data_IF_686266146786
#
_entry.id   IF_686266146786
#
_cell.length_a   1.000
_cell.length_b   1.000
_cell.length_c   1.000
_cell.angle_alpha   90.00
_cell.angle_beta   90.00
_cell.angle_gamma   90.00
#
_symmetry.space_group_name_H-M   'P 1'
#
loop_
_entity.id
_entity.type
_entity.pdbx_description
1 polymer ?
#
# COMPACT_ATOMS: atom_id res chain seq x y z
N UNK A 1 -10.18 -17.09 -17.18
CA UNK A 1 -9.70 -17.25 -15.43
C UNK A 1 -7.90 -17.93 -15.70
N UNK A 2 -7.85 -18.87 -16.90
CA UNK A 2 -6.58 -19.18 -16.73
C UNK A 2 -5.54 -17.96 -16.75
N UNK A 3 -5.82 -17.06 -17.59
CA UNK A 3 -4.81 -16.25 -18.40
C UNK A 3 -3.87 -15.70 -17.18
N UNK A 4 -4.34 -15.40 -16.26
CA UNK A 4 -4.44 -14.10 -15.02
C UNK A 4 -3.60 -15.14 -13.89
N UNK A 5 -3.81 -16.53 -14.01
CA UNK A 5 -2.88 -17.51 -12.99
C UNK A 5 -1.42 -17.57 -13.50
N UNK A 6 -1.82 -18.23 -14.74
CA UNK A 6 0.00 -18.16 -15.53
C UNK A 6 0.56 -16.98 -15.70
N UNK A 7 0.18 -15.76 -15.88
CA UNK A 7 0.96 -14.52 -15.76
C UNK A 7 1.71 -14.15 -14.24
N UNK A 8 0.71 -14.64 -12.57
CA UNK A 8 1.22 -14.44 -11.50
C UNK A 8 2.35 -15.62 -11.16
N UNK A 9 2.15 -16.72 -11.62
CA UNK A 9 3.04 -17.67 -11.44
C UNK A 9 4.41 -17.18 -12.26
N UNK A 10 4.53 -16.98 -13.55
CA UNK A 10 5.75 -16.68 -14.34
C UNK A 10 6.33 -15.02 -13.64
N UNK A 11 5.54 -14.40 -12.80
CA UNK A 11 6.26 -12.90 -12.99
C UNK A 11 6.21 -13.48 -10.97
N UNK A 12 6.43 -14.03 -10.33
CA UNK A 12 6.03 -14.43 -8.88
C UNK A 12 7.51 -14.53 -8.19
N UNK A 13 8.53 -15.18 -8.99
CA UNK A 13 9.86 -14.73 -8.45
C UNK A 13 10.36 -13.07 -8.60
N UNK A 14 10.20 -12.45 -9.88
CA UNK A 14 10.45 -10.72 -9.77
C UNK A 14 9.40 -10.06 -8.46
N UNK A 15 7.89 -10.45 -8.50
CA UNK A 15 6.91 -9.81 -7.65
C UNK A 15 7.29 -10.61 -5.80
N UNK A 16 7.38 -11.38 -5.98
CA UNK A 16 7.74 -11.93 -4.71
C UNK A 16 8.34 -11.41 -3.78
N UNK A 17 9.69 -10.90 -3.88
CA UNK A 17 10.95 -10.06 -3.22
C UNK A 17 9.43 -8.78 -2.82
N UNK A 18 9.27 -8.09 -3.54
CA UNK A 18 8.35 -6.84 -2.95
C UNK A 18 7.96 -6.89 -2.52
N UNK A 19 6.68 -8.08 -2.40
CA UNK A 19 6.02 -8.26 -0.96
C UNK A 19 6.51 -8.85 -0.06
N UNK A 20 7.52 -9.07 0.14
CA UNK A 20 8.24 -9.53 1.43
C UNK A 20 8.60 -8.97 1.87
N UNK A 21 9.45 -7.37 1.39
CA UNK A 21 9.70 -6.33 1.87
C UNK A 21 8.27 -5.61 2.50
N UNK A 22 7.34 -5.14 1.32
CA UNK A 22 5.98 -5.13 2.04
C UNK A 22 5.51 -5.59 3.51
N UNK A 23 5.18 -6.64 3.27
CA UNK A 23 5.23 -7.51 4.73
C UNK A 23 5.83 -6.75 5.62
N UNK A 24 7.57 -7.08 5.51
CA UNK A 24 8.27 -6.61 6.68
C UNK A 24 7.63 -5.02 7.00
N UNK A 25 7.60 -4.07 6.08
CA UNK A 25 7.33 -2.85 6.08
C UNK A 25 6.12 -2.31 7.29
N UNK A 26 5.17 -3.11 6.87
CA UNK A 26 3.75 -3.32 7.31
C UNK A 26 3.36 -3.70 8.80
N UNK A 27 4.25 -4.91 8.99
CA UNK A 27 4.87 -5.09 10.47
C UNK A 27 5.72 -4.75 11.37
N UNK A 28 6.51 -3.45 11.02
CA UNK A 28 7.16 -2.58 11.07
C UNK A 28 6.18 -1.17 11.26
N UNK A 29 5.41 -1.09 10.75
CA UNK A 29 4.89 0.18 11.12
C UNK A 29 3.73 -0.03 11.93
N UNK A 30 3.07 -1.60 12.01
CA UNK A 30 1.98 -2.01 13.50
C UNK A 30 2.85 -1.53 14.59
N UNK A 31 4.11 -1.55 14.71
CA UNK A 31 4.92 -1.46 16.07
C UNK A 31 5.51 0.25 16.16
N UNK A 32 4.94 0.76 14.56
CA UNK A 32 5.69 1.95 15.29
C UNK A 32 4.01 2.91 15.34
N UNK A 33 3.33 2.59 15.48
CA UNK A 33 2.00 2.60 15.58
C UNK A 33 1.29 3.28 16.69
N UNK A 34 2.20 3.05 18.05
CA UNK A 34 1.80 2.45 19.71
C UNK A 34 1.67 4.22 20.14
N UNK A 35 2.17 4.96 19.20
CA UNK A 35 1.93 6.75 19.65
C UNK A 35 1.24 7.68 18.70
N UNK A 36 1.07 7.28 17.51
CA UNK A 36 -0.04 7.85 16.47
C UNK A 36 -1.71 8.57 16.83
N UNK A 37 -2.19 9.99 16.55
CA UNK A 37 -3.55 10.12 16.29
C UNK A 37 -3.97 9.83 15.39
N UNK A 38 -5.65 9.24 15.93
CA UNK A 38 -6.23 8.11 14.90
C UNK A 38 -6.77 8.24 13.12
N UNK A 39 -6.49 9.82 13.21
CA UNK A 39 -6.27 10.26 11.77
C UNK A 39 -5.28 10.42 11.01
N UNK A 40 -4.52 10.40 11.42
CA UNK A 40 -3.01 9.74 10.96
C UNK A 40 -3.15 7.90 10.61
N UNK A 41 -3.32 7.67 11.25
CA UNK A 41 -3.32 6.01 11.39
C UNK A 41 -4.39 6.04 10.54
N UNK A 42 -5.70 6.40 9.92
CA UNK A 42 -6.48 5.78 9.11
C UNK A 42 -6.46 6.05 7.41
N UNK A 43 -5.23 7.21 7.25
CA UNK A 43 -4.51 7.53 6.01
C UNK A 43 -3.51 6.40 6.07
N UNK A 44 -3.12 6.34 6.89
CA UNK A 44 -2.32 4.98 6.61
C UNK A 44 -2.59 3.75 6.73
N UNK A 45 -3.82 3.53 7.03
CA UNK A 45 -4.10 2.00 6.56
C UNK A 45 -5.11 2.49 5.12
N UNK A 46 -5.76 3.45 5.04
CA UNK A 46 -6.05 3.18 3.45
C UNK A 46 -4.98 3.39 2.66
N UNK A 47 -3.85 3.93 2.73
CA UNK A 47 -2.87 3.74 1.89
C UNK A 47 -2.45 2.21 1.69
N UNK A 48 -2.38 1.26 2.54
CA UNK A 48 -1.99 -0.13 2.56
C UNK A 48 -3.13 -1.19 1.96
N UNK A 49 -4.96 -0.19 1.95
CA UNK A 49 -6.17 -0.85 1.34
C UNK A 49 -5.50 -1.20 -0.12
N UNK A 50 -5.28 0.59 -0.59
CA UNK A 50 -4.92 1.25 -1.71
C UNK A 50 -3.96 0.32 -2.39
N UNK A 51 -2.87 -0.25 -1.94
CA UNK A 51 -1.99 -1.03 -2.32
C UNK A 51 -2.20 -2.46 -2.67
N UNK A 52 -2.84 -3.33 -1.82
CA UNK A 52 -3.80 -4.30 -1.67
C UNK A 52 -4.39 -4.47 -2.87
N UNK A 53 -5.30 -3.69 -3.24
CA UNK A 53 -6.10 -3.14 -4.37
C UNK A 53 -5.20 -3.52 -5.46
N UNK A 54 -4.22 -2.63 -5.65
CA UNK A 54 -3.22 -2.66 -6.81
C UNK A 54 -2.61 -4.23 -6.25
N UNK A 55 -2.11 -4.86 -5.99
CA UNK A 55 -1.30 -5.98 -5.80
C UNK A 55 -2.62 -6.74 -6.06
N UNK A 56 -4.06 -6.88 -5.60
CA UNK A 56 -4.77 -7.93 -6.56
C UNK A 56 -5.56 -7.76 -7.65
N UNK A 57 -5.28 -6.43 -8.88
CA UNK A 57 -5.32 -6.41 -9.79
C UNK A 57 -6.60 -6.02 -10.24
N UNK A 58 -7.28 -5.43 -9.06
CA UNK A 58 -8.70 -4.59 -8.75
C UNK A 58 -8.62 -3.27 -9.56
N UNK A 59 -7.42 -2.48 -8.88
CA UNK A 59 -6.85 -1.22 -9.68
C UNK A 59 -5.93 -1.31 -10.62
N UNK A 60 -5.51 -0.57 -11.78
CA UNK A 60 -4.09 -0.44 -12.46
C UNK A 60 -3.26 0.48 -11.82
N UNK A 61 -1.92 0.44 -12.42
CA UNK A 61 -0.83 0.89 -11.27
C UNK A 61 -0.91 2.47 -12.02
N UNK A 62 -1.59 3.18 -13.11
CA UNK A 62 -1.81 4.70 -12.75
C UNK A 62 -2.97 5.12 -11.80
N UNK A 63 -3.94 4.26 -11.89
CA UNK A 63 -5.13 4.59 -10.88
C UNK A 63 -4.56 4.37 -9.22
N UNK A 64 -3.91 4.06 -9.57
CA UNK A 64 -3.10 3.81 -7.96
C UNK A 64 -2.16 4.56 -7.51
N UNK A 65 -1.25 4.87 -8.60
CA UNK A 65 -0.64 6.48 -8.30
C UNK A 65 -1.02 8.10 -8.43
N UNK A 66 -2.65 7.87 -8.78
CA UNK A 66 -3.17 9.15 -8.66
C UNK A 66 -3.46 8.71 -7.37
N UNK A 67 -4.13 7.88 -6.56
CA UNK A 67 -4.40 7.97 -5.26
C UNK A 67 -3.93 7.89 -4.05
N UNK A 68 -2.57 7.32 -4.40
CA UNK A 68 -1.79 7.75 -3.65
C UNK A 68 -0.84 8.72 -3.22
N UNK A 69 -1.13 9.79 -4.64
CA UNK A 69 -0.29 11.01 -4.66
C UNK A 69 -1.46 11.79 -3.65
N UNK A 70 -2.40 11.58 -3.90
CA UNK A 70 -3.77 12.29 -2.84
C UNK A 70 -3.71 11.73 -1.71
N UNK A 71 -4.23 10.59 -1.10
CA UNK A 71 -3.54 10.45 0.42
C UNK A 71 -2.25 10.73 0.90
N UNK A 72 -1.26 10.53 0.45
CA UNK A 72 0.34 10.88 0.72
C UNK A 72 0.35 12.67 1.05
N UNK A 73 -0.52 13.55 -0.01
CA UNK A 73 -0.82 14.99 0.42
C UNK A 73 -1.09 15.42 1.36
N UNK A 74 -2.54 14.69 1.83
CA UNK A 74 -3.62 14.48 2.95
C UNK A 74 -2.52 14.35 4.28
N UNK A 75 -1.32 13.08 4.48
CA UNK A 75 -1.07 12.93 4.89
C UNK A 75 -0.13 13.73 5.86
N UNK A 76 0.88 14.45 4.53
CA UNK A 76 1.82 15.85 4.60
C UNK A 76 1.09 16.77 5.32
N UNK A 77 -0.01 16.97 4.72
CA UNK A 77 -0.38 17.98 5.61
C UNK A 77 -0.92 18.19 7.00
N UNK A 78 -1.37 16.49 7.38
CA UNK A 78 -1.99 16.35 8.61
C UNK A 78 -0.43 16.43 9.58
N UNK A 79 0.53 16.31 9.12
CA UNK A 79 1.62 16.24 9.78
C UNK A 79 2.50 17.88 9.80
N UNK A 80 2.28 18.45 8.46
CA UNK A 80 2.51 20.08 8.70
C UNK A 80 1.73 20.79 9.58
N UNK A 81 0.23 20.60 10.53
CA UNK A 81 -0.29 21.39 10.66
C UNK A 81 -0.32 20.84 12.22
N UNK A 82 0.40 19.95 12.79
CA UNK A 82 0.98 19.52 14.22
C UNK A 82 2.04 20.62 14.29
#
# INVERSE_FOLDING_TARGET
MILGLLTNVLLAPVTGPIYGVRFVLNALKTQAETELEGQEKHLQEELVALNMRMELGQISEPEFEEQEATLLKKLRNFRAGQ
#
